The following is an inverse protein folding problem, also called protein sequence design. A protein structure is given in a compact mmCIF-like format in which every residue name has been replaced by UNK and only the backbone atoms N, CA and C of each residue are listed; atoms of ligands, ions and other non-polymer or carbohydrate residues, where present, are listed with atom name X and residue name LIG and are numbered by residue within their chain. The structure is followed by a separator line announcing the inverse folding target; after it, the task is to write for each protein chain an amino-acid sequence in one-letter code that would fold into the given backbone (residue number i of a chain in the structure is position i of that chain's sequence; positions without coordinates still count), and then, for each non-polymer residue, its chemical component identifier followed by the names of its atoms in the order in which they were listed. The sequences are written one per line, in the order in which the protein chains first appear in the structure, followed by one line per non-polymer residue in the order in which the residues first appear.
data_IF_896493127662
#
_entry.id   IF_896493127662
#
_cell.length_a   1.000
_cell.length_b   1.000
_cell.length_c   1.000
_cell.angle_alpha   90.00
_cell.angle_beta   90.00
_cell.angle_gamma   90.00
#
_symmetry.space_group_name_H-M   'P 1'
#
loop_
_entity.id
_entity.type
_entity.pdbx_description
1 polymer ?
#
# COMPACT_ATOMS: atom_id res chain seq x y z
N UNK A 1 -35.06 25.59 -10.81
CA UNK A 1 -35.99 24.42 -9.59
C UNK A 1 -34.75 24.58 -8.72
N UNK A 2 -35.09 24.81 -7.11
CA UNK A 2 -33.98 24.15 -6.33
C UNK A 2 -33.45 23.13 -6.93
N UNK A 3 -31.80 22.78 -6.91
CA UNK A 3 -31.12 21.82 -7.48
C UNK A 3 -31.39 20.62 -5.94
N UNK A 4 -32.04 20.04 -5.96
CA UNK A 4 -31.75 18.49 -4.87
C UNK A 4 -31.18 17.60 -5.19
N UNK A 5 -30.05 17.62 -4.39
CA UNK A 5 -29.34 16.40 -3.90
C UNK A 5 -30.01 15.07 -3.98
N UNK A 6 -30.03 13.80 -4.21
CA UNK A 6 -30.91 12.83 -3.36
C UNK A 6 -29.60 11.85 -2.65
N UNK A 7 -30.26 11.54 -0.87
CA UNK A 7 -29.38 11.08 0.07
C UNK A 7 -29.27 10.09 -0.54
N UNK A 8 -28.14 9.78 -0.20
CA UNK A 8 -26.69 8.32 -1.01
C UNK A 8 -26.33 8.75 -1.86
N UNK A 9 -26.67 10.08 -2.38
CA UNK A 9 -25.38 10.87 -2.95
C UNK A 9 -24.32 10.77 -3.01
N UNK A 10 -23.62 11.22 -1.70
CA UNK A 10 -22.22 11.53 -1.08
C UNK A 10 -21.68 10.08 -1.24
N UNK A 11 -22.52 8.90 -0.10
CA UNK A 11 -21.70 8.00 -0.42
C UNK A 11 -21.68 7.25 -1.53
N UNK A 12 -22.70 7.32 -2.23
CA UNK A 12 -22.38 6.98 -4.55
C UNK A 12 -20.56 7.22 -4.47
N UNK A 13 -20.67 8.75 -4.06
CA UNK A 13 -19.73 9.69 -4.40
C UNK A 13 -18.33 9.29 -4.25
N UNK A 14 -18.15 9.25 -3.09
CA UNK A 14 -17.32 8.47 -2.09
C UNK A 14 -16.83 6.93 -2.92
N UNK A 15 -17.46 6.18 -3.52
CA UNK A 15 -17.12 4.60 -4.03
C UNK A 15 -16.82 4.93 -5.28
N UNK A 16 -17.42 6.08 -6.05
CA UNK A 16 -17.22 6.23 -7.44
C UNK A 16 -15.60 6.70 -7.28
N UNK A 17 -15.29 7.31 -6.40
CA UNK A 17 -13.54 7.51 -6.06
C UNK A 17 -12.76 6.42 -5.60
N UNK A 18 -13.22 5.35 -5.08
CA UNK A 18 -12.92 4.41 -4.22
C UNK A 18 -12.75 3.25 -6.57
N UNK A 19 -13.55 3.26 -7.03
CA UNK A 19 -13.85 2.88 -8.04
C UNK A 19 -12.38 3.02 -9.12
N UNK A 20 -12.11 5.02 -9.13
CA UNK A 20 -10.94 5.09 -9.91
C UNK A 20 -9.54 4.77 -9.03
N UNK A 21 -9.04 4.41 -7.62
CA UNK A 21 -8.48 4.14 -7.05
C UNK A 21 -8.27 2.13 -6.98
N UNK A 22 -9.26 1.46 -7.52
CA UNK A 22 -9.26 0.25 -7.70
C UNK A 22 -8.92 -0.57 -8.89
N UNK A 23 -8.85 0.42 -10.29
CA UNK A 23 -8.36 0.41 -11.42
C UNK A 23 -7.16 -0.08 -11.40
N UNK A 24 -7.20 -1.39 -12.21
CA UNK A 24 -5.73 -2.04 -12.59
C UNK A 24 -5.10 -1.95 -13.52
N UNK A 25 -5.36 -0.77 -14.33
CA UNK A 25 -4.83 -0.73 -16.06
C UNK A 25 -4.13 -0.03 -16.10
N UNK A 26 -2.76 -0.42 -16.79
CA UNK A 26 -1.66 0.27 -17.40
C UNK A 26 -1.42 1.70 -17.42
N UNK A 27 -2.88 2.97 -17.56
CA UNK A 27 -3.05 3.87 -17.01
C UNK A 27 -2.47 4.84 -16.00
N UNK A 28 -2.82 3.94 -14.64
CA UNK A 28 -3.05 4.53 -12.98
C UNK A 28 -1.04 4.46 -13.18
N UNK A 29 -0.20 3.97 -14.13
CA UNK A 29 1.18 4.24 -14.31
C UNK A 29 1.49 5.35 -14.77
N UNK A 30 0.30 6.47 -15.27
CA UNK A 30 0.71 7.64 -15.98
C UNK A 30 -0.21 8.40 -15.19
N UNK A 31 0.87 10.09 -15.04
CA UNK A 31 0.36 11.21 -14.39
C UNK A 31 -0.91 11.16 -15.07
N UNK A 32 -1.21 11.39 -15.83
CA UNK A 32 -2.05 12.29 -16.59
C UNK A 32 -3.39 11.78 -15.81
N UNK A 33 -3.55 10.39 -15.86
CA UNK A 33 -4.72 9.35 -15.34
C UNK A 33 -4.93 9.96 -14.06
N UNK A 34 -4.17 10.17 -13.12
CA UNK A 34 -4.75 11.17 -11.53
C UNK A 34 -4.90 12.41 -11.84
N UNK A 35 -4.06 12.85 -12.57
CA UNK A 35 -4.88 14.48 -12.91
C UNK A 35 -6.33 14.35 -13.25
N UNK A 36 -6.64 13.49 -14.18
CA UNK A 36 -7.91 13.40 -14.71
C UNK A 36 -9.08 12.94 -13.41
N UNK A 37 -8.59 11.96 -12.56
CA UNK A 37 -9.25 11.23 -11.57
C UNK A 37 -9.33 12.16 -10.50
N UNK A 38 -8.28 12.92 -10.24
CA UNK A 38 -8.45 14.06 -9.22
C UNK A 38 -9.44 14.84 -9.74
N UNK A 39 -9.22 15.47 -10.62
CA UNK A 39 -10.20 16.70 -11.28
C UNK A 39 -11.56 16.16 -11.27
N UNK A 40 -12.12 15.29 -11.57
CA UNK A 40 -13.01 14.80 -11.47
C UNK A 40 -13.97 14.78 -10.57
N UNK A 41 -13.07 14.54 -8.92
CA UNK A 41 -13.61 13.61 -7.98
C UNK A 41 -13.33 15.58 -7.52
N UNK A 42 -12.66 15.78 -6.94
CA UNK A 42 -12.49 17.03 -6.24
C UNK A 42 -13.17 18.71 -6.84
N UNK A 43 -13.53 19.00 -5.74
CA UNK A 43 -13.84 20.72 -5.99
C UNK A 43 -12.29 21.60 -6.13
N UNK A 44 -12.02 22.61 -7.01
CA UNK A 44 -10.75 23.59 -7.48
C UNK A 44 -9.94 23.86 -5.94
N UNK A 45 -10.51 23.89 -4.85
CA UNK A 45 -9.88 23.80 -3.58
C UNK A 45 -9.75 22.51 -2.86
N UNK A 46 -10.08 21.43 -2.94
CA UNK A 46 -10.39 20.10 -1.74
C UNK A 46 -8.82 20.17 -1.80
N UNK A 47 -9.34 19.37 -0.66
CA UNK A 47 -8.29 18.70 0.39
C UNK A 47 -8.23 17.24 0.88
N UNK A 48 -7.02 16.40 0.97
CA UNK A 48 -7.44 14.85 0.91
C UNK A 48 -6.18 15.04 2.38
N UNK A 49 -6.80 14.99 3.98
CA UNK A 49 -6.15 14.77 4.97
C UNK A 49 -5.67 13.02 5.11
N UNK A 50 -4.75 12.67 5.54
CA UNK A 50 -4.45 11.60 5.60
C UNK A 50 -3.45 11.70 7.24
N UNK A 51 -4.00 11.02 8.26
CA UNK A 51 -3.11 11.06 9.32
C UNK A 51 -2.77 9.39 9.32
N UNK A 52 -1.49 8.91 10.17
CA UNK A 52 -0.86 7.89 9.89
C UNK A 52 -0.81 7.43 10.81
N UNK A 53 -0.76 6.53 11.87
CA UNK A 53 -0.22 5.86 12.98
C UNK A 53 0.88 4.86 13.19
N UNK A 54 1.68 4.88 13.57
CA UNK A 54 2.95 4.14 13.79
C UNK A 54 2.27 2.88 14.62
N UNK A 55 2.70 1.64 14.15
CA UNK A 55 1.83 0.05 14.73
C UNK A 55 2.67 0.31 15.87
N UNK A 56 4.08 0.38 15.94
CA UNK A 56 5.13 0.01 17.39
C UNK A 56 5.12 0.78 18.60
N UNK A 57 4.31 2.30 18.01
CA UNK A 57 4.18 3.57 18.73
C UNK A 57 3.15 4.04 19.12
N UNK A 58 2.11 3.73 20.41
CA UNK A 58 0.80 4.20 20.17
C UNK A 58 0.54 6.03 20.40
N UNK A 59 1.94 6.88 20.26
CA UNK A 59 1.16 7.85 20.50
C UNK A 59 2.39 8.38 19.01
N UNK A 60 2.68 8.33 17.77
CA UNK A 60 3.25 8.57 17.12
C UNK A 60 2.66 8.25 15.94
N UNK A 61 2.09 9.57 15.01
CA UNK A 61 1.24 10.14 14.26
C UNK A 61 1.70 10.97 13.31
N UNK A 62 1.79 10.91 12.08
CA UNK A 62 2.17 11.73 11.20
C UNK A 62 0.53 12.18 10.05
N UNK A 63 0.40 13.40 10.27
CA UNK A 63 -0.93 14.19 9.41
C UNK A 63 0.34 14.54 8.26
N UNK A 64 -0.77 14.25 7.17
CA UNK A 64 -0.61 14.84 5.75
C UNK A 64 -1.92 16.11 5.73
N UNK A 65 -1.74 16.63 5.19
CA UNK A 65 -2.88 17.93 4.34
C UNK A 65 -2.27 17.78 3.00
N UNK A 66 -2.93 17.46 1.90
CA UNK A 66 -2.42 16.68 0.26
C UNK A 66 -3.60 17.77 -0.33
N UNK A 67 -3.14 19.05 -0.93
CA UNK A 67 -3.23 19.75 -1.59
C UNK A 67 -3.86 19.06 -3.48
N UNK A 68 -5.07 19.38 -4.22
CA UNK A 68 -5.05 18.79 -5.50
C UNK A 68 -3.45 18.85 -6.47
N UNK A 69 -2.51 19.96 -6.15
CA UNK A 69 -1.55 19.91 -6.83
C UNK A 69 -0.12 18.42 -7.17
N UNK A 70 -0.61 17.91 -5.65
CA UNK A 70 0.35 17.15 -5.10
C UNK A 70 -0.59 15.59 -4.89
N UNK A 71 -1.70 15.82 -4.88
CA UNK A 71 -2.71 14.29 -4.86
C UNK A 71 -2.21 13.28 -6.17
N UNK A 72 -2.44 14.28 -7.26
CA UNK A 72 -1.95 12.82 -8.38
C UNK A 72 -0.77 12.27 -8.03
N UNK A 73 0.64 13.02 -7.77
CA UNK A 73 1.97 11.95 -7.38
C UNK A 73 1.87 11.55 -6.47
N UNK A 74 0.99 11.68 -5.13
CA UNK A 74 0.67 10.85 -4.06
C UNK A 74 0.12 9.42 -4.72
N UNK A 75 -1.02 9.40 -5.80
CA UNK A 75 -1.46 7.94 -6.37
C UNK A 75 -0.82 7.46 -7.01
N UNK A 76 -0.58 8.58 -7.89
CA UNK A 76 0.78 7.56 -8.45
C UNK A 76 2.02 6.96 -8.16
N UNK A 77 2.97 7.71 -7.32
CA UNK A 77 3.68 7.43 -6.68
C UNK A 77 3.50 5.58 -5.84
N UNK A 78 2.05 5.79 -5.03
CA UNK A 78 2.10 4.95 -4.23
C UNK A 78 1.76 3.70 -5.42
N UNK A 79 1.00 3.58 -6.31
CA UNK A 79 0.73 2.90 -7.41
C UNK A 79 2.64 2.41 -8.19
N UNK A 80 3.25 3.20 -8.52
CA UNK A 80 4.54 2.88 -8.34
C UNK A 80 5.42 1.90 -7.48
N UNK A 81 4.75 2.15 -6.06
CA UNK A 81 5.58 1.26 -5.45
C UNK A 81 5.18 0.18 -4.77
N UNK A 82 4.20 -0.23 -5.89
CA UNK A 82 4.13 -2.03 -6.18
C UNK A 82 2.52 -2.41 -5.71
N UNK A 83 1.70 -1.13 -5.38
CA UNK A 83 0.00 -1.16 -4.76
C UNK A 83 -0.55 -1.89 -6.06
N UNK A 84 -1.08 -2.84 -6.27
CA UNK A 84 -1.70 -3.52 -7.64
C UNK A 84 -3.42 -2.70 -7.80
N UNK A 85 -3.92 -2.35 -6.44
CA UNK A 85 -5.05 -1.98 -6.72
C UNK A 85 -5.44 -1.41 -5.14
N UNK A 86 -6.19 -0.02 -4.56
CA UNK A 86 -6.87 0.34 -3.45
C UNK A 86 -8.32 0.28 -3.45
N UNK A 87 -8.80 0.03 -2.65
CA UNK A 87 -10.38 0.10 -2.19
C UNK A 87 -10.62 0.59 -0.91
N UNK A 88 -11.67 1.32 -1.11
CA UNK A 88 -12.50 2.05 0.48
C UNK A 88 -13.91 1.22 0.37
N UNK A 89 -13.81 0.88 1.67
CA UNK A 89 -14.75 0.65 2.06
C UNK A 89 -15.03 1.43 3.70
N UNK A 90 -16.80 1.48 3.72
CA UNK A 90 -17.19 2.41 5.32
C UNK A 90 -18.38 1.33 5.15
N UNK A 91 -18.57 0.70 5.89
CA UNK A 91 -19.44 0.16 6.65
C UNK A 91 -20.07 0.95 7.67
N UNK A 92 -21.29 0.62 7.67
CA UNK A 92 -22.19 2.12 8.56
C UNK A 92 -21.62 3.36 8.52
N UNK A 93 -21.38 3.75 7.50
CA UNK A 93 -21.37 5.18 6.73
C UNK A 93 -22.85 5.47 7.07
N UNK A 94 -22.25 6.98 7.89
CA UNK A 94 -23.56 8.14 8.11
C UNK A 94 -23.68 8.85 6.76
N UNK A 95 -24.67 9.29 6.23
CA UNK A 95 -24.81 10.42 5.54
C UNK A 95 -25.67 11.62 5.69
N UNK A 96 -24.88 13.20 6.13
CA UNK A 96 -25.92 14.42 6.14
C UNK A 96 -25.86 15.25 4.89
N UNK A 97 -27.22 15.71 4.75
CA UNK A 97 -27.40 16.77 3.70
C UNK A 97 -27.41 17.96 4.49
N UNK A 98 -27.20 18.88 3.94
CA UNK A 98 -26.84 20.39 4.75
C UNK A 98 -27.31 21.68 3.31
N UNK A 99 -27.07 22.87 4.16
CA UNK A 99 -26.76 24.28 3.06
C UNK A 99 -25.39 24.75 3.40
N UNK A 100 -24.63 24.73 2.34
CA UNK A 100 -23.63 25.99 3.04
C UNK A 100 -24.39 27.48 3.31
N UNK A 101 -23.55 28.85 3.74
CA UNK A 101 -24.03 29.71 4.01
C UNK A 101 -24.55 30.42 2.55
N UNK A 102 -24.16 29.98 1.72
CA UNK A 102 -24.42 30.64 -0.13
C UNK A 102 -25.42 29.82 -0.15
N UNK A 103 -25.98 28.96 0.03
CA UNK A 103 -27.51 28.61 -0.49
C UNK A 103 -27.00 26.78 -1.37
N UNK A 104 -25.73 26.95 -1.15
CA UNK A 104 -25.25 26.00 -1.89
C UNK A 104 -25.25 24.21 -1.18
N UNK A 105 -25.50 23.04 -1.81
CA UNK A 105 -25.82 21.70 -1.15
C UNK A 105 -24.93 21.24 -0.58
N UNK A 106 -24.96 20.96 0.48
CA UNK A 106 -23.44 19.98 0.73
C UNK A 106 -23.60 18.26 1.96
N UNK A 107 -22.83 17.82 1.29
CA UNK A 107 -23.27 16.35 1.48
C UNK A 107 -22.06 16.04 2.58
N UNK A 108 -22.39 15.53 3.77
CA UNK A 108 -20.82 14.97 4.32
C UNK A 108 -21.30 13.91 4.95
N UNK A 109 -20.77 12.82 4.63
CA UNK A 109 -20.05 11.48 4.82
C UNK A 109 -19.39 11.10 5.78
N UNK A 110 -19.88 10.48 7.15
CA UNK A 110 -18.78 9.75 8.21
C UNK A 110 -19.14 8.30 8.32
N UNK A 111 -18.13 8.04 8.83
CA UNK A 111 -17.54 6.22 9.17
C UNK A 111 -16.44 6.49 9.91
N UNK A 112 -17.13 5.80 10.90
CA UNK A 112 -16.12 5.42 12.00
C UNK A 112 -15.06 4.01 12.29
N UNK A 113 -15.59 2.94 11.17
CA UNK A 113 -14.77 2.09 11.78
C UNK A 113 -14.17 2.13 9.45
N UNK A 114 -13.82 2.92 8.88
CA UNK A 114 -13.67 2.55 7.64
C UNK A 114 -12.14 1.77 6.98
N UNK A 115 -12.50 1.04 6.23
CA UNK A 115 -10.60 0.62 6.02
C UNK A 115 -10.62 0.53 4.28
N UNK A 116 -9.39 1.39 4.25
CA UNK A 116 -8.22 1.30 2.87
C UNK A 116 -7.44 -0.36 2.76
N UNK A 117 -7.77 -0.68 1.61
CA UNK A 117 -7.43 -2.06 1.31
C UNK A 117 -6.30 -1.61 0.32
N UNK A 118 -4.59 -1.89 0.17
CA UNK A 118 -3.90 -1.27 -0.67
C UNK A 118 -3.94 -3.24 -1.02
N UNK A 119 -3.76 -4.05 -2.59
CA UNK A 119 -3.31 -4.83 -2.79
C UNK A 119 -2.12 -5.09 -3.83
N UNK A 120 -1.17 -5.95 -3.24
CA UNK A 120 0.23 -5.45 -3.89
C UNK A 120 0.75 -6.29 -4.71
N UNK A 121 1.68 -6.35 -5.95
CA UNK A 121 2.17 -6.93 -6.45
C UNK A 121 2.52 -8.51 -5.76
N UNK A 122 3.18 -7.94 -4.86
CA UNK A 122 4.03 -8.87 -4.18
C UNK A 122 3.10 -9.76 -3.08
N UNK A 123 1.84 -9.78 -3.52
CA UNK A 123 0.55 -10.69 -3.15
C UNK A 123 0.69 -10.28 -1.57
N UNK A 124 0.54 -9.28 -0.97
CA UNK A 124 0.48 -8.99 0.45
C UNK A 124 -0.85 -8.17 0.32
N UNK A 125 -1.58 -7.88 1.09
CA UNK A 125 -2.70 -7.33 1.03
C UNK A 125 -2.46 -6.37 2.44
N UNK A 126 -2.42 -5.05 2.54
CA UNK A 126 -2.26 -4.06 3.77
C UNK A 126 -3.70 -3.33 3.96
N UNK A 127 -4.39 -3.52 4.88
CA UNK A 127 -5.46 -2.83 5.64
C UNK A 127 -5.11 -1.63 6.56
N UNK A 128 -5.63 -0.59 6.04
CA UNK A 128 -5.41 0.99 6.76
C UNK A 128 -6.99 0.98 7.35
N UNK A 129 -6.75 1.15 8.73
CA UNK A 129 -8.33 1.34 9.15
C UNK A 129 -8.43 2.48 10.38
N UNK A 130 -9.75 2.94 10.26
CA UNK A 130 -10.08 4.17 11.10
C UNK A 130 -10.77 5.11 10.82
N UNK A 131 -11.24 6.35 11.08
CA UNK A 131 -12.43 6.80 10.83
C UNK A 131 -12.51 7.59 9.78
N UNK A 132 -13.44 8.01 8.49
CA UNK A 132 -13.23 8.78 7.47
C UNK A 132 -14.45 9.11 7.79
N UNK A 133 -14.32 10.82 7.06
CA UNK A 133 -14.93 12.22 7.24
C UNK A 133 -14.53 12.59 5.83
N UNK A 134 -15.87 12.94 4.94
CA UNK A 134 -15.94 13.40 3.68
C UNK A 134 -16.98 14.20 3.25
N UNK A 135 -16.60 15.74 3.03
CA UNK A 135 -17.21 16.71 3.11
C UNK A 135 -17.33 17.07 1.53
N UNK A 136 -18.30 17.11 0.83
CA UNK A 136 -18.66 17.85 -0.35
C UNK A 136 -20.08 18.62 -0.94
N UNK A 137 -19.62 19.16 -1.73
CA UNK A 137 -20.73 20.52 -2.25
C UNK A 137 -21.19 20.27 -3.65
N UNK A 138 -22.43 20.57 -3.72
CA UNK A 138 -22.18 20.77 -5.63
C UNK A 138 -22.04 21.37 -6.24
N UNK A 139 -21.38 20.95 -7.17
CA UNK A 139 -21.13 21.93 -8.42
C UNK A 139 -21.87 23.09 -8.93
N UNK A 140 -22.28 24.08 -8.80
CA UNK A 140 -23.25 24.79 -9.69
C UNK A 140 -22.14 24.87 -11.10
N UNK A 141 -23.28 24.89 -12.67
CA UNK A 141 -24.57 24.92 -12.28
C UNK A 141 -25.04 23.18 -12.92
N UNK A 142 -23.94 22.11 -12.75
CA UNK A 142 -24.11 20.75 -12.83
C UNK A 142 -25.03 19.96 -11.90
N UNK A 143 -24.55 20.31 -11.18
CA UNK A 143 -25.18 19.84 -9.72
C UNK A 143 -23.97 18.45 -9.06
N UNK A 144 -23.43 18.23 -9.68
CA UNK A 144 -21.71 17.11 -9.45
C UNK A 144 -21.30 17.63 -8.22
N UNK A 145 -21.58 16.78 -7.26
CA UNK A 145 -20.99 16.65 -5.94
C UNK A 145 -19.44 16.14 -6.41
N UNK A 146 -18.33 17.23 -5.55
CA UNK A 146 -16.89 17.12 -5.99
C UNK A 146 -16.88 17.37 -4.14
N UNK A 147 -15.64 16.97 -3.75
CA UNK A 147 -15.19 16.74 -2.72
C UNK A 147 -14.36 18.02 -2.28
N UNK A 148 -14.82 18.28 -1.32
CA UNK A 148 -14.56 19.48 -0.63
C UNK A 148 -13.00 18.92 -0.01
N UNK A 149 -13.23 18.72 1.08
CA UNK A 149 -12.64 17.37 1.73
C UNK A 149 -12.53 16.15 2.11
N UNK A 150 -11.71 15.33 1.94
CA UNK A 150 -11.15 13.91 2.56
C UNK A 150 -10.50 13.92 3.47
N UNK A 151 -11.10 12.88 4.75
CA UNK A 151 -10.00 13.04 5.65
C UNK A 151 -9.94 11.57 6.07
N UNK A 152 -8.68 10.75 6.13
CA UNK A 152 -8.60 10.03 6.62
C UNK A 152 -7.80 9.50 8.04
N UNK A 153 -8.02 9.03 8.82
CA UNK A 153 -7.54 8.67 10.55
C UNK A 153 -7.13 7.07 10.45
N UNK A 154 -5.96 7.01 9.48
CA UNK A 154 -5.68 5.42 9.95
C UNK A 154 -4.80 5.18 11.10
N UNK A 155 -6.06 5.31 12.26
CA UNK A 155 -5.20 4.19 13.24
C UNK A 155 -4.25 3.16 13.81
N UNK A 156 -4.96 2.69 12.65
CA UNK A 156 -4.67 0.48 12.92
C UNK A 156 -4.25 0.44 11.54
N UNK A 157 -3.03 -0.44 11.07
CA UNK A 157 -2.89 -1.22 9.78
C UNK A 157 -2.90 -2.51 10.16
N UNK A 158 -2.82 -3.28 9.06
CA UNK A 158 -2.54 -5.09 9.42
C UNK A 158 -2.04 -5.49 7.97
N UNK A 159 -1.20 -6.12 7.76
CA UNK A 159 -0.78 -7.02 6.32
C UNK A 159 -1.25 -8.45 6.68
N UNK A 160 -1.29 -9.11 5.24
CA UNK A 160 -2.07 -10.45 5.03
C UNK A 160 -1.14 -10.20 3.84
N UNK A 161 -0.60 -12.07 3.86
CA UNK A 161 0.06 -12.53 2.35
C UNK A 161 -0.63 -14.05 2.01
N UNK A 162 -1.06 -14.01 0.75
CA UNK A 162 -1.27 -15.24 -0.10
C UNK A 162 -0.49 -15.99 0.34
N UNK A 163 -1.22 -17.54 0.99
CA UNK A 163 0.12 -18.77 1.29
C UNK A 163 0.62 -18.94 -0.25
N UNK A 164 -0.26 -18.82 -1.56
CA UNK A 164 1.01 -19.44 -2.73
C UNK A 164 1.78 -18.69 -2.84
N UNK A 165 2.30 -17.52 -2.00
CA UNK A 165 3.47 -16.79 -2.80
C UNK A 165 4.35 -17.43 -1.85
N UNK A 166 4.24 -18.51 -0.67
CA UNK A 166 4.79 -18.55 0.48
C UNK A 166 5.67 -19.41 -0.26
N UNK A 167 7.22 -19.57 -0.81
CA UNK A 167 7.99 -20.43 -1.43
C UNK A 167 8.30 -20.61 -2.97
N UNK A 168 7.47 -18.76 -3.08
CA UNK A 168 7.49 -19.44 -5.08
C UNK A 168 9.14 -18.67 -5.19
N UNK A 169 9.43 -17.93 -4.14
CA UNK A 169 10.79 -17.41 -4.15
C UNK A 169 12.05 -18.46 -3.74
N UNK A 170 11.91 -19.25 -4.12
CA UNK A 170 13.13 -20.83 -4.41
C UNK A 170 13.56 -20.25 -5.90
N UNK A 171 14.77 -19.34 -5.85
CA UNK A 171 15.57 -19.66 -7.06
C UNK A 171 15.95 -21.27 -7.68
N UNK A 172 15.88 -21.28 -8.48
CA UNK A 172 16.40 -22.48 -9.43
C UNK A 172 18.00 -22.18 -9.03
N UNK A 173 18.79 -23.21 -8.77
CA UNK A 173 20.23 -23.56 -8.28
C UNK A 173 20.22 -23.55 -10.05
N UNK A 174 21.12 -22.50 -10.27
CA UNK A 174 22.15 -22.57 -11.43
C UNK A 174 23.47 -22.96 -11.76
N UNK A 175 23.05 -24.37 -11.21
CA UNK A 175 24.24 -25.74 -11.52
C UNK A 175 24.18 -26.42 -12.50
N UNK A 176 24.44 -25.47 -13.78
CA UNK A 176 24.75 -26.73 -15.12
C UNK A 176 26.38 -25.98 -15.55
N UNK A 177 27.51 -26.34 -15.71
CA UNK A 177 28.57 -26.57 -16.79
C UNK A 177 29.42 -27.75 -16.09
N UNK A 178 30.50 -28.83 -16.25
CA UNK A 178 31.03 -29.31 -15.71
C UNK A 178 32.55 -29.25 -16.58
N UNK A 179 33.00 -29.83 -14.99
CA UNK A 179 34.73 -30.09 -15.73
C UNK A 179 35.91 -29.64 -16.52
N UNK A 180 36.73 -29.08 -15.95
CA UNK A 180 38.51 -29.22 -16.49
C UNK A 180 39.17 -28.98 -15.75
N UNK A 181 39.66 -30.25 -15.91
CA UNK A 181 41.18 -30.64 -14.65
C UNK A 181 42.42 -30.02 -15.34
N UNK A 182 42.93 -29.24 -14.56
CA UNK A 182 44.19 -28.54 -15.02
C UNK A 182 45.38 -28.85 -13.79
N UNK A 183 46.23 -29.93 -13.42
CA UNK A 183 46.92 -30.02 -12.37
C UNK A 183 48.33 -29.56 -12.75
N UNK A 184 49.00 -28.86 -11.63
CA UNK A 184 50.24 -28.80 -11.13
C UNK A 184 50.79 -27.88 -9.72
N UNK A 185 51.99 -28.65 -9.66
CA UNK A 185 52.30 -28.68 -7.85
C UNK A 185 53.08 -28.11 -7.38
N UNK A 186 52.96 -28.27 -6.01
CA UNK A 186 54.56 -28.02 -5.17
C UNK A 186 53.18 -27.97 -3.25
N UNK A 187 53.96 -27.87 -2.74
CA UNK A 187 55.36 -29.22 -1.84
C UNK A 187 54.83 -29.19 -0.49
N UNK A 188 55.24 -30.33 0.12
CA UNK A 188 55.49 -30.27 1.83
C UNK A 188 54.76 -30.08 2.95
N UNK A 189 54.33 -30.33 3.98
CA UNK A 189 54.77 -31.94 4.63
C UNK A 189 54.80 -31.52 6.17
N UNK A 190 53.69 -32.74 6.81
CA UNK A 190 53.79 -33.00 7.91
C UNK A 190 53.07 -33.75 8.39
N UNK A 191 52.71 -34.85 8.78
CA UNK A 191 51.92 -35.96 8.92
C UNK A 191 51.97 -35.86 10.48
N UNK A 192 50.96 -36.86 11.27
CA UNK A 192 51.10 -37.70 12.54
C UNK A 192 49.74 -37.90 12.93
N UNK A 193 48.56 -39.28 12.54
CA UNK A 193 48.58 -40.21 13.25
C UNK A 193 48.15 -40.02 14.85
N UNK A 194 46.97 -40.52 15.17
CA UNK A 194 45.76 -41.82 14.44
C UNK A 194 44.80 -41.69 15.97
N UNK A 195 43.69 -42.25 15.61
CA UNK A 195 42.94 -42.87 16.18
C UNK A 195 41.45 -43.64 15.85
N UNK A 196 41.31 -45.04 15.45
CA UNK A 196 40.57 -45.73 15.37
C UNK A 196 39.13 -45.93 16.75
N UNK A 197 38.02 -45.58 16.74
CA UNK A 197 36.90 -47.02 17.20
C UNK A 197 35.66 -47.00 16.73
N UNK A 198 35.36 -48.22 16.29
CA UNK A 198 34.24 -48.33 15.92
C UNK A 198 32.69 -48.06 17.11
N UNK A 199 31.92 -47.59 16.20
CA UNK A 199 30.06 -48.26 16.91
C UNK A 199 29.21 -48.05 15.45
N UNK A 200 29.17 -49.37 14.82
CA UNK A 200 28.14 -49.72 13.73
C UNK A 200 26.66 -49.81 14.62
N UNK A 201 25.52 -49.08 13.94
CA UNK A 201 23.97 -49.41 14.95
C UNK A 201 23.46 -48.69 13.80
N UNK A 202 22.46 -49.73 13.36
CA UNK A 202 21.73 -50.08 11.67
C UNK A 202 20.58 -49.50 11.94
N UNK A 203 20.47 -48.58 11.08
CA UNK A 203 19.23 -48.64 10.26
C UNK A 203 17.72 -48.05 11.16
N UNK A 204 17.11 -46.11 10.80
CA UNK A 204 16.25 -46.33 10.25
C UNK A 204 16.84 -45.83 9.08
N UNK A 205 16.18 -45.82 7.74
CA UNK A 205 16.20 -45.15 6.36
C UNK A 205 15.57 -43.97 5.94
N UNK A 206 16.48 -42.74 5.96
CA UNK A 206 15.90 -42.14 4.67
C UNK A 206 17.42 -41.83 4.21
N UNK A 207 17.47 -41.73 2.63
CA UNK A 207 18.57 -40.99 2.22
C UNK A 207 19.03 -40.27 2.30
N UNK A 208 20.36 -39.93 2.00
CA UNK A 208 20.91 -38.28 2.19
C UNK A 208 20.01 -37.76 1.27
N UNK A 209 19.85 -37.88 0.05
CA UNK A 209 19.06 -37.82 -0.64
C UNK A 209 17.58 -37.18 -0.81
N UNK A 210 16.95 -37.44 0.44
CA UNK A 210 15.29 -36.42 0.66
C UNK A 210 15.47 -35.42 1.50
N UNK A 211 16.74 -35.19 2.20
CA UNK A 211 16.87 -34.06 2.86
C UNK A 211 17.16 -32.54 1.79
N UNK A 212 17.34 -32.61 1.04
CA UNK A 212 17.87 -31.74 -0.08
C UNK A 212 17.35 -30.56 -0.50
N UNK A 213 15.68 -30.85 -0.41
CA UNK A 213 14.88 -30.36 -1.21
C UNK A 213 13.51 -29.16 -0.28
N UNK A 214 13.86 -29.14 1.49
CA UNK A 214 12.94 -28.34 1.84
C UNK A 214 13.49 -27.01 1.01
N UNK A 215 12.86 -26.32 0.21
CA UNK A 215 12.88 -24.80 -0.10
C UNK A 215 13.02 -24.12 1.11
N UNK A 216 13.47 -23.24 1.77
CA UNK A 216 12.97 -22.62 3.11
C UNK A 216 12.11 -22.14 2.65
N UNK A 217 10.46 -22.00 2.83
CA UNK A 217 9.98 -20.73 2.43
C UNK A 217 9.83 -19.29 3.04
N UNK A 218 10.94 -18.45 1.93
CA UNK A 218 11.22 -17.37 2.60
C UNK A 218 10.06 -15.92 2.28
N UNK A 219 9.63 -15.65 3.00
CA UNK A 219 8.61 -14.63 2.84
C UNK A 219 9.28 -13.87 1.83
N UNK A 220 8.43 -13.10 0.77
CA UNK A 220 8.82 -11.81 0.28
C UNK A 220 8.95 -10.63 0.68
N UNK A 221 9.79 -9.75 1.05
CA UNK A 221 9.93 -8.75 1.74
C UNK A 221 8.81 -7.83 1.81
N UNK A 222 8.97 -6.85 3.15
CA UNK A 222 7.54 -6.03 3.55
C UNK A 222 7.70 -5.11 2.40
N UNK A 223 6.35 -5.13 2.02
CA UNK A 223 5.91 -3.64 1.20
C UNK A 223 5.95 -2.25 1.62
N UNK A 224 6.06 -2.40 3.12
CA UNK A 224 5.23 -1.31 3.84
C UNK A 224 6.48 -0.54 4.70
N UNK A 225 6.60 0.66 5.29
CA UNK A 225 6.89 0.75 6.47
C UNK A 225 6.23 0.49 7.77
N UNK A 226 6.69 1.44 8.63
CA UNK A 226 5.84 1.19 10.41
C UNK A 226 4.45 1.73 10.34
N UNK A 227 4.18 2.63 9.29
CA UNK A 227 2.71 3.23 9.58
C UNK A 227 2.27 2.81 7.97
N UNK A 228 2.22 1.74 7.71
CA UNK A 228 1.31 0.88 6.67
C UNK A 228 1.60 1.13 5.72
N UNK A 229 2.42 2.49 4.93
CA UNK A 229 2.70 2.69 3.81
C UNK A 229 3.86 2.05 2.77
N UNK A 230 4.04 2.11 1.48
CA UNK A 230 5.31 2.21 1.21
C UNK A 230 5.78 3.27 1.03
N UNK A 231 7.89 3.39 1.44
CA UNK A 231 8.56 4.18 1.55
C UNK A 231 8.63 5.11 1.00
N UNK A 232 8.69 5.02 -0.22
CA UNK A 232 8.39 6.04 -1.37
C UNK A 232 7.35 6.97 -1.39
N UNK A 233 6.08 6.27 -1.08
CA UNK A 233 4.73 6.91 -0.43
C UNK A 233 5.42 7.89 0.31
N UNK A 234 5.58 7.53 1.58
CA UNK A 234 6.06 8.02 2.96
C UNK A 234 7.24 9.37 2.27
N UNK A 235 8.49 9.22 1.87
CA UNK A 235 8.94 10.06 1.19
C UNK A 235 8.32 11.29 0.50
N UNK A 236 7.68 10.74 -0.57
CA UNK A 236 6.81 11.35 -1.57
C UNK A 236 5.77 12.75 -0.28
N UNK A 237 5.30 12.14 0.79
CA UNK A 237 4.38 12.75 1.68
C UNK A 237 5.31 14.06 2.49
N UNK A 238 6.52 13.58 2.83
CA UNK A 238 7.15 14.07 3.38
C UNK A 238 8.12 15.46 3.00
N UNK A 239 8.55 14.84 1.83
CA UNK A 239 9.88 15.88 0.91
C UNK A 239 8.38 17.38 0.39
N UNK A 240 6.93 17.44 0.93
CA UNK A 240 6.35 18.27 0.47
C UNK A 240 5.95 19.48 2.05
N UNK A 241 6.32 18.42 2.74
CA UNK A 241 6.37 19.22 3.80
C UNK A 241 7.55 20.52 3.96
N UNK A 242 8.50 20.20 3.14
CA UNK A 242 9.49 21.36 3.29
C UNK A 242 9.28 22.54 2.14
N UNK A 243 8.50 21.83 1.38
CA UNK A 243 8.43 22.78 -0.46
C UNK A 243 6.85 23.78 0.43
N UNK A 244 5.83 23.42 1.11
CA UNK A 244 4.81 24.28 1.45
C UNK A 244 5.33 25.03 2.81
N UNK A 245 6.00 24.81 3.52
CA UNK A 245 6.94 25.32 4.78
C UNK A 245 7.75 26.79 4.25
N UNK A 246 8.85 26.62 3.24
CA UNK A 246 9.45 27.40 2.35
C UNK A 246 8.19 28.15 1.59
N UNK A 247 7.52 28.11 0.98
CA UNK A 247 6.55 28.88 0.28
C UNK A 247 5.83 29.90 1.46
N UNK A 248 5.24 29.54 2.77
CA UNK A 248 4.37 30.25 4.03
C UNK A 248 5.47 31.31 4.39
N UNK A 249 7.17 31.76 4.09
CA UNK A 249 7.92 32.04 5.58
C UNK A 249 8.09 33.34 3.90
#
# INVERSE_FOLDING_TARGET
QPQTVPIGAGIMRLFNFSTAMAYEGHERYKHDYWVKAIHESFAPHGIFKLTLWKDTVPSESKLFELGLAILPRFFLVTSQSGVKSMSLTAEGAVEKAGRSATGVMTMTVECAMATWTCRYNSGYTVTLRGPIVASMSAAAPTGILRFDSISFDAKHHEKHIMVDMIGRNGGTPKGTTPATLHSSPGGNGSAITAKTEDTMDTRTGLTPEAASNMVDPSLPPDPVNGFGVPQATMRCLEVRFCLCALIRS
#
